data_IF_781807251388
#
_entry.id   IF_781807251388
#
_cell.length_a   1.000
_cell.length_b   1.000
_cell.length_c   1.000
_cell.angle_alpha   90.00
_cell.angle_beta   90.00
_cell.angle_gamma   90.00
#
_symmetry.space_group_name_H-M   'P 1'
#
loop_
_entity.id
_entity.type
_entity.pdbx_description
1 polymer ?
#
# COMPACT_ATOMS: atom_id res chain seq x y z
N UNK A 1 -1.98 15.70 -16.16
CA UNK A 1 -2.15 16.02 -14.39
C UNK A 1 -1.85 17.21 -14.47
N UNK A 2 -0.90 17.77 -15.31
CA UNK A 2 -0.43 19.35 -15.92
C UNK A 2 -1.40 20.55 -15.81
N UNK A 3 -2.75 19.86 -16.62
CA UNK A 3 -3.60 20.80 -16.84
C UNK A 3 -4.31 21.15 -16.15
N UNK A 4 -4.73 20.10 -14.79
CA UNK A 4 -5.31 20.56 -13.70
C UNK A 4 -4.94 21.58 -12.59
N UNK A 5 -3.84 21.03 -12.54
CA UNK A 5 -2.79 22.32 -11.61
C UNK A 5 -2.88 23.55 -12.16
N UNK A 6 -2.91 23.73 -13.40
CA UNK A 6 -3.04 25.04 -13.85
C UNK A 6 -4.19 25.82 -13.72
N UNK A 7 -5.34 25.27 -14.26
CA UNK A 7 -6.93 25.42 -13.56
C UNK A 7 -6.93 26.05 -12.71
N UNK A 8 -6.49 25.12 -11.14
CA UNK A 8 -6.19 25.11 -9.78
C UNK A 8 -5.49 26.53 -9.39
N UNK A 9 -4.43 26.93 -9.62
CA UNK A 9 -3.43 27.55 -8.91
C UNK A 9 -4.35 28.75 -10.21
N UNK A 10 -4.37 29.37 -11.24
CA UNK A 10 -4.71 30.27 -11.72
C UNK A 10 -3.80 30.94 -12.52
N UNK A 11 -2.80 30.32 -12.34
CA UNK A 11 -0.82 30.99 -12.89
C UNK A 11 -0.08 29.79 -13.50
N UNK A 12 0.56 30.50 -14.46
CA UNK A 12 1.99 29.75 -15.45
C UNK A 12 2.60 28.97 -14.31
N UNK A 13 2.74 27.68 -13.95
CA UNK A 13 3.97 26.80 -13.28
C UNK A 13 5.36 27.26 -13.84
N UNK A 14 6.31 27.68 -13.08
CA UNK A 14 7.89 27.72 -13.88
C UNK A 14 7.72 26.21 -14.30
N UNK A 15 8.64 26.17 -15.45
CA UNK A 15 8.84 24.47 -16.50
C UNK A 15 9.48 23.90 -15.52
N UNK A 16 10.22 24.01 -14.57
CA UNK A 16 11.07 23.15 -13.51
C UNK A 16 10.23 22.64 -12.61
N UNK A 17 9.11 23.14 -12.56
CA UNK A 17 7.75 23.02 -11.12
C UNK A 17 7.77 21.17 -10.57
N UNK A 18 8.06 20.39 -12.19
CA UNK A 18 8.05 19.01 -11.81
C UNK A 18 9.40 18.14 -11.46
N UNK A 19 10.53 18.81 -11.61
CA UNK A 19 11.99 18.50 -10.92
C UNK A 19 11.76 18.78 -9.67
N UNK A 20 11.59 19.92 -8.84
CA UNK A 20 11.41 20.83 -7.96
C UNK A 20 10.66 20.19 -6.74
N UNK A 21 9.24 19.60 -7.66
CA UNK A 21 7.99 18.77 -6.82
C UNK A 21 8.70 17.55 -6.67
N UNK A 22 9.02 16.58 -7.13
CA UNK A 22 9.94 15.43 -7.40
C UNK A 22 11.36 15.70 -6.46
N UNK A 23 11.83 16.59 -5.99
CA UNK A 23 13.23 16.66 -5.37
C UNK A 23 12.66 16.93 -3.88
N UNK A 24 11.55 17.96 -3.75
CA UNK A 24 10.89 18.10 -2.38
C UNK A 24 10.11 16.98 -1.77
N UNK A 25 9.43 16.38 -3.06
CA UNK A 25 8.63 14.93 -2.33
C UNK A 25 10.02 14.02 -2.03
N UNK A 26 11.01 13.72 -2.65
CA UNK A 26 12.48 13.25 -2.58
C UNK A 26 12.84 13.29 -0.90
N UNK A 27 12.83 14.14 -0.69
CA UNK A 27 13.56 14.95 0.45
C UNK A 27 12.72 15.07 1.48
N UNK A 28 11.29 14.68 1.36
CA UNK A 28 9.91 14.63 2.46
C UNK A 28 10.54 13.18 2.92
N UNK A 29 10.43 12.39 1.36
CA UNK A 29 10.52 10.86 1.99
C UNK A 29 11.76 10.95 2.98
N UNK A 30 12.72 11.44 2.57
CA UNK A 30 13.74 10.98 3.01
C UNK A 30 14.30 10.99 4.68
N UNK A 31 13.03 12.42 5.12
CA UNK A 31 13.41 13.24 6.45
C UNK A 31 12.25 12.29 7.51
N UNK A 32 10.97 12.52 6.37
CA UNK A 32 9.66 12.61 7.65
C UNK A 32 8.88 11.10 7.42
N UNK A 33 9.24 10.26 6.74
CA UNK A 33 8.80 8.57 6.61
C UNK A 33 8.96 8.01 8.06
N UNK A 34 8.02 7.79 8.69
CA UNK A 34 7.99 7.11 9.49
C UNK A 34 6.80 6.00 9.22
N UNK A 35 7.25 4.42 10.06
CA UNK A 35 6.71 3.52 10.02
C UNK A 35 4.76 3.44 10.41
N UNK A 36 4.17 2.99 10.03
CA UNK A 36 2.72 2.89 11.07
C UNK A 36 3.29 2.31 12.24
N UNK A 37 1.96 3.11 13.05
CA UNK A 37 2.83 2.61 14.61
C UNK A 37 2.33 1.42 14.90
N UNK A 38 2.93 0.73 15.41
CA UNK A 38 2.54 -0.47 15.90
C UNK A 38 3.23 -1.99 14.65
N UNK A 39 3.72 -1.50 13.80
CA UNK A 39 4.05 -2.47 12.30
C UNK A 39 4.78 -3.10 12.43
N UNK A 40 5.82 -2.96 13.14
CA UNK A 40 7.23 -3.30 13.63
C UNK A 40 6.78 -4.35 14.53
N UNK A 41 6.26 -3.91 15.59
CA UNK A 41 5.95 -4.60 16.73
C UNK A 41 5.33 -6.02 16.03
N UNK A 42 4.16 -5.78 15.05
CA UNK A 42 3.45 -6.95 14.84
C UNK A 42 3.88 -7.51 13.91
N UNK A 43 4.52 -7.14 12.68
CA UNK A 43 5.64 -8.50 12.01
C UNK A 43 6.88 -9.15 12.53
N UNK A 44 7.19 -8.43 13.72
CA UNK A 44 8.00 -9.60 14.90
C UNK A 44 7.25 -10.72 15.35
N UNK A 45 6.17 -10.22 15.39
CA UNK A 45 5.07 -11.56 16.21
C UNK A 45 4.69 -12.24 15.20
N UNK A 46 4.64 -12.40 13.79
CA UNK A 46 3.75 -12.99 13.17
C UNK A 46 4.60 -13.73 12.61
N UNK A 47 4.05 -15.28 12.64
CA UNK A 47 4.70 -17.05 12.17
C UNK A 47 3.84 -16.94 10.84
N UNK A 48 3.55 -15.88 9.98
CA UNK A 48 2.95 -16.35 9.10
C UNK A 48 3.84 -15.16 7.64
N UNK A 49 3.81 -15.73 6.56
CA UNK A 49 4.44 -15.59 5.14
C UNK A 49 3.99 -13.81 4.72
N UNK A 50 4.82 -13.39 4.58
CA UNK A 50 4.04 -11.67 4.25
C UNK A 50 5.28 -11.38 3.03
N UNK A 51 3.82 -10.27 2.59
CA UNK A 51 4.52 -9.62 0.91
C UNK A 51 4.07 -8.08 1.20
N UNK A 52 4.63 -7.16 -0.06
CA UNK A 52 4.15 -5.91 -0.08
C UNK A 52 3.47 -6.11 -1.51
N UNK A 53 2.41 -5.57 -1.70
CA UNK A 53 1.94 -5.54 -3.23
C UNK A 53 1.20 -4.06 -3.40
N UNK A 54 2.34 -3.18 -3.90
CA UNK A 54 1.85 -1.62 -4.17
C UNK A 54 2.04 -1.08 -5.86
N UNK A 55 0.78 -0.41 -5.90
CA UNK A 55 0.90 0.65 -7.00
C UNK A 55 1.84 1.20 -7.30
N UNK A 56 3.08 1.88 -6.06
CA UNK A 56 3.95 2.35 -6.48
C UNK A 56 5.33 2.16 -7.26
N UNK A 57 5.98 2.74 -7.89
CA UNK A 57 7.20 2.25 -8.89
C UNK A 57 8.29 1.34 -7.99
N UNK A 58 9.01 0.48 -8.31
CA UNK A 58 9.59 -0.92 -7.78
C UNK A 58 11.05 0.12 -6.48
N UNK A 59 11.42 1.28 -7.24
CA UNK A 59 13.09 1.99 -6.84
C UNK A 59 12.32 2.00 -5.03
N UNK A 60 10.89 3.36 -5.44
CA UNK A 60 10.33 3.83 -4.13
C UNK A 60 9.80 2.86 -3.90
N UNK A 61 9.00 2.04 -3.76
CA UNK A 61 8.21 0.72 -2.19
C UNK A 61 9.89 0.57 -1.94
N UNK A 62 10.69 -0.07 -2.43
CA UNK A 62 11.43 -0.34 -1.57
C UNK A 62 12.70 0.54 -0.86
N UNK A 63 12.97 1.66 -1.91
CA UNK A 63 13.15 2.99 -0.66
C UNK A 63 12.51 3.19 0.85
N UNK A 64 11.01 3.37 0.42
CA UNK A 64 10.34 3.72 1.24
C UNK A 64 10.85 2.63 2.60
N UNK A 65 10.67 1.40 2.54
CA UNK A 65 10.33 0.28 3.17
C UNK A 65 12.24 0.57 3.91
N UNK A 66 13.47 0.19 3.38
CA UNK A 66 14.27 0.50 3.46
C UNK A 66 14.57 1.68 4.72
N UNK A 67 13.98 3.23 4.34
CA UNK A 67 13.85 4.36 4.88
C UNK A 67 13.29 3.94 6.60
N UNK A 68 12.20 3.16 6.27
CA UNK A 68 11.30 2.96 7.97
C UNK A 68 12.11 1.48 8.20
N UNK A 69 13.27 1.08 8.30
CA UNK A 69 13.56 -0.02 8.47
C UNK A 69 12.49 -1.24 8.19
N UNK A 70 11.63 -1.53 7.69
CA UNK A 70 10.60 -2.69 7.29
C UNK A 70 11.18 -3.30 6.11
N UNK A 71 12.39 -3.05 5.31
CA UNK A 71 12.33 -3.50 4.07
C UNK A 71 12.96 -5.24 4.76
N UNK A 72 13.50 -5.31 6.00
CA UNK A 72 13.81 -6.78 6.25
C UNK A 72 12.98 -8.06 6.20
N UNK A 73 11.33 -6.98 6.39
CA UNK A 73 10.35 -8.53 6.86
C UNK A 73 9.82 -8.60 5.27
N UNK A 74 10.28 -8.31 4.12
CA UNK A 74 10.14 -8.34 2.70
C UNK A 74 10.82 -8.27 1.53
N UNK A 75 12.31 -8.74 1.98
CA UNK A 75 13.45 -8.75 0.97
C UNK A 75 12.81 -10.00 0.13
N UNK A 76 12.79 -9.80 -1.29
CA UNK A 76 12.36 -10.27 -2.39
C UNK A 76 10.96 -10.84 -2.57
N UNK A 77 10.16 -10.04 -1.74
CA UNK A 77 8.40 -10.27 -1.41
C UNK A 77 7.96 -9.26 -2.10
N UNK A 78 8.48 -8.09 -2.64
CA UNK A 78 7.73 -6.64 -3.03
C UNK A 78 7.63 -6.84 -4.35
N UNK A 79 6.30 -6.78 -4.80
CA UNK A 79 5.29 -7.01 -5.86
C UNK A 79 4.71 -4.96 -6.21
N UNK A 80 5.09 -4.86 -7.22
CA UNK A 80 4.40 -4.06 -7.53
C UNK A 80 3.48 -3.86 -9.02
N UNK A 81 2.73 -2.75 -9.50
CA UNK A 81 2.11 -2.51 -10.93
C UNK A 81 2.62 -2.71 -11.93
N UNK A 82 4.38 -2.73 -11.83
CA UNK A 82 4.69 -2.70 -12.90
C UNK A 82 4.95 -4.13 -13.26
N UNK A 83 4.59 -5.25 -12.64
CA UNK A 83 4.61 -6.91 -13.06
C UNK A 83 3.37 -6.85 -13.51
N UNK A 84 2.32 -6.40 -13.51
CA UNK A 84 0.84 -6.66 -13.58
C UNK A 84 0.46 -5.89 -15.06
N UNK A 85 -0.53 -6.35 -16.08
CA UNK A 85 -1.15 -5.56 -16.76
C UNK A 85 -1.84 -4.10 -16.39
N UNK A 86 -2.34 -4.86 -14.93
CA UNK A 86 -3.37 -3.33 -14.73
C UNK A 86 -3.18 -2.68 -12.97
N UNK A 87 -2.67 -1.70 -13.07
CA UNK A 87 -2.64 -1.39 -11.61
C UNK A 87 -4.09 -1.90 -10.40
N UNK A 88 -4.11 -2.09 -9.39
CA UNK A 88 -5.39 -1.48 -8.85
C UNK A 88 -5.95 -0.12 -8.80
N UNK A 89 -7.24 -0.50 -8.91
CA UNK A 89 -8.18 -1.16 -8.36
C UNK A 89 -8.20 -2.53 -9.09
N UNK A 90 -7.96 -2.66 -9.97
CA UNK A 90 -7.72 -4.57 -10.84
C UNK A 90 -7.06 -5.30 -9.95
N UNK A 91 -7.25 -6.67 -9.60
CA UNK A 91 -7.44 -7.61 -9.06
C UNK A 91 -6.09 -8.14 -9.32
N UNK A 92 -5.38 -8.15 -10.71
CA UNK A 92 -4.10 -8.67 -10.99
C UNK A 92 -2.85 -8.49 -10.10
N UNK A 93 -3.01 -7.74 -9.33
CA UNK A 93 -1.36 -7.31 -8.22
C UNK A 93 -1.24 -8.31 -7.19
N UNK A 94 -2.82 -8.58 -6.74
CA UNK A 94 -3.02 -9.07 -5.49
C UNK A 94 -3.17 -10.89 -6.02
N UNK A 95 -3.75 -11.27 -7.05
CA UNK A 95 -3.66 -12.51 -7.63
C UNK A 95 -1.73 -12.78 -7.77
N UNK A 96 -1.47 -11.82 -8.47
CA UNK A 96 0.10 -11.98 -8.54
C UNK A 96 1.07 -12.04 -7.61
N UNK A 97 0.91 -11.71 -6.68
CA UNK A 97 1.22 -11.42 -5.38
C UNK A 97 1.04 -12.75 -4.77
N UNK A 98 -0.02 -13.24 -4.77
CA UNK A 98 -0.42 -14.88 -4.36
C UNK A 98 0.27 -15.65 -4.52
N UNK A 99 -0.03 -15.77 -6.19
CA UNK A 99 1.06 -16.84 -7.18
C UNK A 99 2.52 -16.83 -6.83
N UNK A 100 3.09 -15.62 -6.85
CA UNK A 100 4.35 -15.67 -6.32
C UNK A 100 4.70 -15.88 -5.14
N UNK A 101 4.26 -15.85 -4.02
CA UNK A 101 3.75 -16.39 -2.91
C UNK A 101 3.71 -18.28 -2.32
N UNK A 102 3.17 -18.59 -3.55
CA UNK A 102 2.72 -20.17 -3.75
C UNK A 102 1.27 -20.80 -2.75
N UNK A 103 0.47 -19.48 -2.49
CA UNK A 103 -0.18 -18.77 -1.76
C UNK A 103 -1.85 -19.34 -2.87
N UNK A 104 -2.78 -19.68 -2.22
CA UNK A 104 -4.19 -19.78 -3.06
C UNK A 104 -4.86 -18.25 -2.64
N UNK A 105 -5.70 -17.62 -3.63
CA UNK A 105 -6.74 -16.30 -2.27
C UNK A 105 -7.30 -16.42 -1.72
N UNK A 106 -7.93 -18.00 -0.93
CA UNK A 106 -8.31 -18.16 0.05
C UNK A 106 -7.83 -18.53 1.10
N UNK A 107 -6.19 -18.34 0.84
CA UNK A 107 -5.10 -18.38 2.19
C UNK A 107 -4.76 -17.43 2.02
N UNK A 108 -5.02 -16.27 1.67
CA UNK A 108 -4.42 -15.15 1.36
C UNK A 108 -5.55 -14.03 2.68
N UNK A 109 -4.89 -12.81 3.18
CA UNK A 109 -5.41 -11.78 3.73
C UNK A 109 -4.90 -10.35 3.17
N UNK A 110 -6.12 -9.45 2.52
CA UNK A 110 -4.88 -8.42 2.32
C UNK A 110 -5.28 -7.32 3.49
N UNK A 111 -4.62 -6.36 3.94
CA UNK A 111 -4.02 -4.94 4.54
C UNK A 111 -3.84 -3.92 4.13
N UNK A 112 -5.24 -3.31 4.04
CA UNK A 112 -5.04 -2.08 2.88
C UNK A 112 -6.04 -0.73 3.92
N UNK A 113 -5.49 0.45 3.36
CA UNK A 113 -6.05 1.95 3.56
C UNK A 113 -6.83 2.10 2.67
N UNK A 114 -6.35 2.86 1.52
CA UNK A 114 -7.31 3.16 0.48
C UNK A 114 -8.34 1.84 -0.39
N UNK A 115 -9.64 3.19 -0.62
CA UNK A 115 -10.67 2.29 -1.55
C UNK A 115 -10.54 1.74 -2.78
N UNK A 116 -9.07 2.45 -3.56
CA UNK A 116 -8.55 1.19 -4.71
C UNK A 116 -7.96 -0.18 -4.03
N UNK A 117 -7.07 0.08 -3.39
CA UNK A 117 -6.94 -1.20 -2.73
C UNK A 117 -7.52 -2.26 -2.36
N UNK A 118 -8.74 -1.81 -1.58
CA UNK A 118 -9.74 -2.67 -1.08
C UNK A 118 -11.07 -3.06 -2.03
N UNK A 119 -11.11 -2.46 -3.15
CA UNK A 119 -11.69 -2.50 -4.26
C UNK A 119 -10.56 -3.90 -4.99
N UNK A 120 -9.85 -3.43 -4.95
CA UNK A 120 -9.24 -4.92 -5.50
C UNK A 120 -8.91 -5.94 -4.98
N UNK A 121 -8.88 -5.86 -3.74
CA UNK A 121 -8.81 -7.12 -3.39
C UNK A 121 -10.32 -7.62 -3.06
N UNK A 122 -11.37 -7.70 -2.74
CA UNK A 122 -12.70 -7.54 -3.26
C UNK A 122 -13.01 -8.20 -4.26
N UNK A 123 -12.58 -7.60 -5.55
CA UNK A 123 -12.39 -8.55 -6.87
C UNK A 123 -11.73 -9.56 -7.28
N UNK A 124 -10.68 -9.78 -6.44
CA UNK A 124 -9.54 -10.59 -5.83
C UNK A 124 -10.49 -12.01 -5.90
N UNK A 125 -11.60 -11.18 -4.73
CA UNK A 125 -11.80 -12.60 -3.43
C UNK A 125 -10.99 -12.89 -2.95
N UNK A 126 -10.38 -11.95 -2.14
CA UNK A 126 -9.60 -11.96 -1.13
C UNK A 126 -9.81 -11.28 -0.01
N UNK A 127 -10.14 -11.93 1.50
CA UNK A 127 -10.44 -11.08 2.49
C UNK A 127 -9.42 -9.82 2.87
N UNK A 128 -10.15 -8.48 2.62
CA UNK A 128 -9.38 -7.49 3.38
C UNK A 128 -9.79 -6.89 4.42
N UNK A 129 -8.60 -6.83 5.66
CA UNK A 129 -8.90 -5.57 6.39
C UNK A 129 -8.14 -4.04 6.21
N UNK A 130 -9.25 -3.34 6.53
CA UNK A 130 -8.89 -1.77 6.05
C UNK A 130 -8.67 -1.25 7.28
N UNK A 131 -7.38 -0.63 7.04
CA UNK A 131 -6.54 0.21 8.42
C UNK A 131 -7.59 1.65 8.02
N UNK A 132 -8.15 2.18 8.68
CA UNK A 132 -8.87 3.38 9.43
C UNK A 132 -7.35 4.38 9.29
N UNK A 133 -7.41 5.08 8.21
CA UNK A 133 -6.25 6.07 8.15
C UNK A 133 -6.59 7.09 6.69
N UNK A 134 -6.22 6.65 5.74
CA UNK A 134 -6.70 7.66 5.07
C UNK A 134 -7.54 7.51 4.28
N UNK A 135 -8.90 6.47 4.18
CA UNK A 135 -10.16 5.97 4.56
C UNK A 135 -10.93 6.35 5.68
N UNK A 136 -11.68 6.77 5.77
CA UNK A 136 -13.07 6.74 6.76
C UNK A 136 -13.88 5.06 7.08
N UNK A 137 -13.69 4.95 8.13
CA UNK A 137 -14.52 3.82 8.13
C UNK A 137 -15.69 3.27 7.70
N UNK A 138 -16.27 4.04 7.04
CA UNK A 138 -18.11 3.90 6.86
C UNK A 138 -17.47 3.59 4.92
N UNK A 139 -16.58 4.24 4.60
CA UNK A 139 -16.32 4.07 3.03
C UNK A 139 -15.52 2.68 2.77
N UNK A 140 -14.52 2.55 3.94
CA UNK A 140 -14.14 1.07 3.66
C UNK A 140 -14.86 -0.12 4.31
N UNK A 141 -15.79 -0.10 4.90
CA UNK A 141 -17.14 -0.92 4.87
C UNK A 141 -17.98 -1.00 3.33
N UNK A 142 -18.50 0.51 2.81
CA UNK A 142 -19.12 0.21 1.97
C UNK A 142 -17.86 -0.52 0.55
N UNK A 143 -17.09 -0.33 0.78
CA UNK A 143 -16.04 -0.75 -0.26
C UNK A 143 -15.56 -2.28 0.45
N UNK A 144 -16.46 -2.74 0.97
CA UNK A 144 -16.42 -4.39 1.36
C UNK A 144 -15.17 -4.65 2.08
N UNK A 145 -14.72 -3.49 2.86
CA UNK A 145 -13.07 -4.27 3.76
C UNK A 145 -14.04 -4.46 5.41
N UNK A 146 -13.42 -5.22 6.19
CA UNK A 146 -13.49 -5.24 7.88
C UNK A 146 -12.78 -4.08 7.92
N UNK A 147 -13.44 -2.99 9.02
CA UNK A 147 -12.45 -1.75 9.38
C UNK A 147 -11.75 -2.03 10.60
N UNK A 148 -10.40 -1.59 10.94
CA UNK A 148 -9.64 -2.06 12.08
C UNK A 148 -9.29 -0.44 12.27
N UNK A 149 -8.18 -0.29 13.55
CA UNK A 149 -7.98 1.16 13.83
C UNK A 149 -6.43 1.23 14.30
N UNK A 150 -5.98 -0.12 14.79
CA UNK A 150 -4.75 -0.16 14.85
C UNK A 150 -4.27 -1.19 14.63
N UNK A 151 -2.77 -0.99 14.15
CA UNK A 151 -1.80 -2.33 13.47
C UNK A 151 -1.89 -3.09 14.94
N UNK A 152 -1.68 -3.49 15.70
CA UNK A 152 -1.60 -4.51 17.18
C UNK A 152 -2.51 -5.03 17.22
N UNK A 153 -3.80 -4.79 16.35
CA UNK A 153 -5.08 -5.60 16.70
C UNK A 153 -4.68 -6.82 15.33
N UNK A 154 -3.95 -6.46 14.30
CA UNK A 154 -3.63 -7.43 13.09
C UNK A 154 -3.75 -9.11 13.48
N UNK A 155 -2.97 -9.56 14.37
CA UNK A 155 -2.83 -11.06 15.06
C UNK A 155 -4.08 -11.10 15.59
N UNK A 156 -4.98 -10.92 16.08
CA UNK A 156 -6.65 -11.37 16.86
C UNK A 156 -7.36 -11.43 15.67
N UNK A 157 -7.17 -10.32 14.76
CA UNK A 157 -7.96 -10.15 13.90
C UNK A 157 -7.55 -11.45 12.80
N UNK A 158 -6.51 -11.92 12.77
CA UNK A 158 -6.09 -12.76 11.82
C UNK A 158 -6.03 -14.51 12.55
N UNK A 159 -6.76 -14.54 13.72
CA UNK A 159 -6.69 -15.59 14.78
C UNK A 159 -5.64 -16.52 15.20
N UNK A 160 -4.53 -15.54 15.26
CA UNK A 160 -2.96 -15.72 15.71
C UNK A 160 -2.64 -15.44 17.16
#
# INVERSE_FOLDING_TARGET
VVYGMKEMSGSDLPHDWVPRLVQKVSEAYTYDLVPMDGISEVLDSLEVETCVASNGRPGHVENSLKLTGLYKYFEGRVYTASEVANPKPDPALFLYAADKMGFSKDECVVIEDSITGVTASVRAGIRVLGLVNMSSKDELIEAGAEPFTNMRELPKLLGL
#
